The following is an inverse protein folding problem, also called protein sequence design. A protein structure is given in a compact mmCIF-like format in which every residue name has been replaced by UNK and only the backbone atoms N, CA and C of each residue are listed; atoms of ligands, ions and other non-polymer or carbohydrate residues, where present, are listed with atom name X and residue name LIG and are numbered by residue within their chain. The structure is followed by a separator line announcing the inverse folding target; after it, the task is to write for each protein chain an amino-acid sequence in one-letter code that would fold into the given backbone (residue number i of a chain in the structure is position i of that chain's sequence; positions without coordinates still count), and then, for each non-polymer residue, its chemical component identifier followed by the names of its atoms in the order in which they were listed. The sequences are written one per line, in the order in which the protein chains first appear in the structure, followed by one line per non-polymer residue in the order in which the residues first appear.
data_IF_319576558749
#
_entry.id   IF_319576558749
#
_cell.length_a   1.000
_cell.length_b   1.000
_cell.length_c   1.000
_cell.angle_alpha   90.00
_cell.angle_beta   90.00
_cell.angle_gamma   90.00
#
_symmetry.space_group_name_H-M   'P 1'
#
loop_
_entity.id
_entity.type
_entity.pdbx_description
1 polymer ?
#
# COMPACT_ATOMS: atom_id res chain seq x y z
N UNK A 1 23.24 7.02 5.54
CA UNK A 1 23.23 5.48 5.99
C UNK A 1 24.14 5.03 6.92
N UNK A 2 24.93 5.96 7.22
CA UNK A 2 26.55 5.89 7.74
C UNK A 2 26.11 6.31 9.22
N UNK A 3 25.86 7.78 9.26
CA UNK A 3 24.75 8.43 10.76
C UNK A 3 23.82 7.20 11.35
N UNK A 4 22.71 7.11 10.25
CA UNK A 4 21.92 6.04 10.96
C UNK A 4 22.25 4.72 11.66
N UNK A 5 23.22 4.36 11.50
CA UNK A 5 24.01 2.93 11.51
C UNK A 5 24.83 3.50 13.50
N UNK A 6 25.44 4.82 12.83
CA UNK A 6 25.90 5.43 13.94
C UNK A 6 25.05 5.40 15.44
N UNK A 7 24.00 6.19 15.32
CA UNK A 7 22.67 6.88 15.86
C UNK A 7 21.86 5.35 16.11
N UNK A 8 21.95 4.48 15.69
CA UNK A 8 21.15 3.52 16.25
C UNK A 8 22.26 2.51 17.28
N UNK A 9 23.70 2.37 17.12
CA UNK A 9 24.24 2.05 17.94
C UNK A 9 24.05 2.43 19.43
N UNK A 10 24.63 3.70 19.12
CA UNK A 10 24.07 4.94 20.84
C UNK A 10 22.68 4.78 20.91
N UNK A 11 21.52 3.94 20.57
CA UNK A 11 20.07 4.14 21.08
C UNK A 11 20.21 2.75 21.34
N UNK A 12 20.96 1.39 20.88
CA UNK A 12 20.49 0.22 21.39
C UNK A 12 21.95 0.43 22.81
N UNK A 13 23.10 1.03 23.12
CA UNK A 13 23.76 1.27 24.23
C UNK A 13 22.96 1.82 25.75
N UNK A 14 21.47 2.47 24.63
CA UNK A 14 20.72 3.07 26.05
C UNK A 14 19.70 2.64 26.27
N UNK A 15 19.09 1.55 25.55
CA UNK A 15 18.04 0.54 25.52
C UNK A 15 19.14 -0.50 26.66
N UNK A 16 19.99 -0.71 26.64
CA UNK A 16 20.73 -1.77 27.31
C UNK A 16 21.27 -1.09 28.53
N UNK A 17 21.27 0.01 28.37
CA UNK A 17 21.45 1.01 29.52
C UNK A 17 19.98 1.11 30.72
N UNK A 18 19.11 1.58 30.12
CA UNK A 18 18.02 1.77 30.87
C UNK A 18 16.50 0.53 30.81
N UNK A 19 16.89 -0.70 30.10
CA UNK A 19 15.77 -1.55 30.05
C UNK A 19 15.94 -2.40 31.15
N UNK A 20 16.96 -2.01 31.88
CA UNK A 20 16.58 -3.15 33.22
C UNK A 20 15.88 -2.10 34.52
N UNK A 21 16.19 -1.19 34.34
CA UNK A 21 14.98 0.13 34.97
C UNK A 21 13.44 0.37 34.77
N UNK A 22 13.22 0.13 33.40
CA UNK A 22 12.13 0.55 32.67
C UNK A 22 12.43 1.69 32.77
N UNK A 23 11.94 2.63 31.84
CA UNK A 23 11.49 4.27 31.38
C UNK A 23 10.30 4.52 30.69
N UNK A 24 9.49 5.30 31.61
CA UNK A 24 8.11 5.36 30.93
C UNK A 24 8.23 6.29 29.86
N UNK A 25 6.85 6.43 29.08
CA UNK A 25 6.90 6.80 27.52
C UNK A 25 7.40 8.02 27.24
N UNK A 26 7.68 9.18 27.83
CA UNK A 26 7.99 10.23 27.36
C UNK A 26 9.99 9.89 27.58
N UNK A 27 10.07 9.34 28.26
CA UNK A 27 11.44 9.19 28.35
C UNK A 27 11.77 8.47 27.57
N UNK A 28 11.00 7.28 26.57
CA UNK A 28 11.76 6.90 25.84
C UNK A 28 11.23 7.66 24.44
N UNK A 29 10.34 7.93 24.40
CA UNK A 29 10.20 9.08 22.99
C UNK A 29 11.15 9.94 22.99
N UNK A 30 11.88 11.10 24.14
CA UNK A 30 13.17 11.56 24.04
C UNK A 30 14.38 10.78 23.58
N UNK A 31 14.43 9.79 24.68
CA UNK A 31 15.97 9.45 24.31
C UNK A 31 16.29 8.70 23.70
N UNK A 32 15.21 7.35 22.78
CA UNK A 32 15.36 6.40 22.02
C UNK A 32 14.90 6.76 20.31
N UNK A 33 13.78 7.44 20.30
CA UNK A 33 12.75 7.64 19.56
C UNK A 33 13.38 8.95 18.39
N UNK A 34 13.01 9.86 19.44
CA UNK A 34 13.35 11.17 18.85
C UNK A 34 14.48 11.29 18.13
N UNK A 35 15.64 10.43 18.49
CA UNK A 35 16.80 10.47 17.98
C UNK A 35 16.89 10.01 16.49
N UNK A 36 16.19 8.76 16.27
CA UNK A 36 16.00 7.87 15.43
C UNK A 36 15.76 9.07 14.46
N UNK A 37 14.56 10.07 14.43
CA UNK A 37 13.65 10.89 13.78
C UNK A 37 14.40 11.79 12.84
N UNK A 38 15.40 12.21 13.88
CA UNK A 38 16.29 13.43 13.49
C UNK A 38 17.05 12.70 12.62
N UNK A 39 17.85 11.89 12.93
CA UNK A 39 18.49 10.99 11.86
C UNK A 39 18.24 10.62 10.58
N UNK A 40 16.55 10.25 10.96
CA UNK A 40 16.10 9.82 9.50
C UNK A 40 15.45 11.85 8.77
N UNK A 41 16.16 12.50 8.91
CA UNK A 41 15.92 13.50 8.33
C UNK A 41 14.62 14.66 8.45
N UNK A 42 14.34 13.91 10.16
CA UNK A 42 12.86 14.86 10.11
C UNK A 42 12.94 15.67 11.72
N UNK A 43 13.05 17.34 10.90
CA UNK A 43 13.12 18.05 12.49
C UNK A 43 11.66 18.08 13.41
N UNK A 44 12.45 17.13 14.37
CA UNK A 44 11.33 17.20 15.67
C UNK A 44 10.80 18.40 16.28
N UNK A 45 11.84 19.48 16.04
CA UNK A 45 11.45 20.41 16.76
C UNK A 45 10.56 21.99 15.51
N UNK A 46 10.45 21.30 14.37
CA UNK A 46 10.02 21.83 13.47
C UNK A 46 8.06 21.21 13.74
N UNK A 47 7.03 22.37 13.88
CA UNK A 47 6.03 22.02 13.84
C UNK A 47 5.30 21.70 11.93
N UNK A 48 6.03 22.41 11.64
CA UNK A 48 5.69 22.24 9.69
C UNK A 48 6.27 20.61 9.28
N UNK A 49 7.16 19.98 10.21
CA UNK A 49 7.97 18.76 9.14
C UNK A 49 7.10 17.31 10.21
N UNK A 50 6.94 17.99 12.08
CA UNK A 50 6.48 16.62 12.80
C UNK A 50 5.64 17.69 13.62
N UNK A 51 4.82 16.44 13.74
CA UNK A 51 3.96 17.50 14.76
C UNK A 51 3.30 16.12 15.82
N UNK A 52 3.42 16.91 17.06
CA UNK A 52 3.39 16.13 18.23
C UNK A 52 1.94 15.94 18.57
N UNK A 53 1.51 14.98 19.43
CA UNK A 53 0.13 15.06 19.76
C UNK A 53 -0.85 15.48 18.82
N UNK A 54 -0.85 14.96 17.16
CA UNK A 54 -1.33 15.03 16.78
C UNK A 54 -3.30 14.38 16.74
N UNK A 55 -4.24 15.41 16.38
CA UNK A 55 -5.35 14.83 16.12
C UNK A 55 -5.91 15.18 14.93
N UNK A 56 -6.36 13.66 13.81
CA UNK A 56 -7.13 14.23 12.62
C UNK A 56 -8.31 15.04 12.81
N UNK A 57 -8.69 14.51 13.70
CA UNK A 57 -9.87 15.41 14.33
C UNK A 57 -10.06 16.06 16.22
N UNK A 58 -10.48 16.57 16.40
CA UNK A 58 -10.51 17.36 17.63
C UNK A 58 -11.26 16.19 18.30
N UNK A 59 -11.84 15.46 18.25
CA UNK A 59 -12.37 13.66 19.22
C UNK A 59 -11.02 12.72 19.05
N UNK A 60 -10.49 12.85 18.14
CA UNK A 60 -9.50 11.86 17.85
C UNK A 60 -8.90 11.75 19.55
N UNK A 61 -8.46 10.59 19.51
CA UNK A 61 -6.96 10.39 20.14
C UNK A 61 -5.78 10.72 19.74
N UNK A 62 -4.78 11.78 20.44
CA UNK A 62 -3.60 12.25 19.64
C UNK A 62 -2.66 11.34 19.28
N UNK A 63 -2.03 11.47 17.85
CA UNK A 63 -0.88 10.51 17.39
C UNK A 63 0.38 11.26 18.02
N UNK A 64 1.43 10.38 18.58
CA UNK A 64 2.19 11.14 19.17
C UNK A 64 2.91 11.69 18.37
N UNK A 65 3.74 11.25 17.05
CA UNK A 65 4.26 12.13 16.27
C UNK A 65 3.36 11.75 14.47
N UNK A 66 3.10 13.44 13.82
CA UNK A 66 2.60 13.15 12.73
C UNK A 66 3.74 13.50 11.85
N UNK A 67 4.73 12.90 10.54
CA UNK A 67 5.47 13.27 10.41
C UNK A 67 4.78 13.82 8.27
N UNK A 68 5.11 15.21 9.06
CA UNK A 68 4.50 16.10 7.92
C UNK A 68 5.51 16.43 6.18
N UNK A 69 4.91 15.55 5.16
CA UNK A 69 5.30 16.54 3.80
C UNK A 69 4.46 17.53 3.29
N UNK A 70 5.34 18.48 2.80
CA UNK A 70 4.56 19.84 2.40
C UNK A 70 2.95 20.10 3.08
N UNK A 71 3.09 19.82 4.18
CA UNK A 71 1.84 20.30 5.74
C UNK A 71 0.96 19.41 5.55
N UNK A 72 1.23 18.15 4.65
CA UNK A 72 0.41 16.79 4.44
C UNK A 72 0.96 15.47 5.46
N UNK A 73 0.35 14.73 6.43
CA UNK A 73 0.82 14.15 7.50
C UNK A 73 0.92 12.64 5.95
N UNK A 74 2.14 11.82 6.53
CA UNK A 74 2.63 11.18 5.13
C UNK A 74 2.90 9.94 6.34
N UNK A 75 3.16 9.47 7.73
CA UNK A 75 3.61 8.64 8.14
C UNK A 75 3.55 9.51 9.72
N UNK A 76 2.68 8.41 10.54
CA UNK A 76 2.05 8.39 11.87
C UNK A 76 2.79 7.51 12.72
N UNK A 77 3.82 7.88 13.91
CA UNK A 77 4.43 7.06 14.52
C UNK A 77 3.51 7.36 15.77
N UNK A 78 3.24 5.89 16.40
CA UNK A 78 2.54 6.29 18.14
C UNK A 78 3.93 5.15 18.78
N UNK A 79 4.34 5.82 20.02
CA UNK A 79 5.22 5.31 20.89
C UNK A 79 4.61 4.37 22.18
N UNK A 80 5.65 3.81 23.10
CA UNK A 80 5.03 3.53 24.17
C UNK A 80 6.14 2.80 25.07
N UNK A 81 6.03 2.78 26.39
CA UNK A 81 7.24 2.65 27.25
C UNK A 81 8.23 1.60 26.43
N UNK A 82 9.30 1.58 26.73
CA UNK A 82 10.47 0.98 26.55
C UNK A 82 10.44 -0.39 27.26
N UNK A 83 10.05 -1.58 26.39
CA UNK A 83 9.63 -3.03 27.08
C UNK A 83 8.17 -3.08 26.71
N UNK A 84 7.03 -2.17 26.81
CA UNK A 84 6.00 -2.76 26.40
C UNK A 84 5.73 -3.54 25.41
N UNK A 85 5.13 -4.73 25.66
CA UNK A 85 4.70 -5.93 24.31
C UNK A 85 3.59 -4.62 23.37
N UNK A 86 3.95 -4.96 21.88
CA UNK A 86 3.00 -4.35 21.07
C UNK A 86 2.43 -5.19 20.48
N UNK A 87 2.44 -6.40 20.57
CA UNK A 87 1.16 -7.95 20.61
C UNK A 87 -0.08 -7.07 20.60
N UNK A 88 -0.59 -6.25 21.61
CA UNK A 88 -1.89 -5.83 21.27
C UNK A 88 -3.01 -5.37 20.47
N UNK A 89 -3.51 -6.05 19.90
CA UNK A 89 -3.98 -5.99 18.99
C UNK A 89 -5.07 -5.24 18.79
N UNK A 90 -5.76 -4.23 19.84
CA UNK A 90 -6.51 -3.27 20.08
C UNK A 90 -5.45 -1.73 19.78
N UNK A 91 -4.25 -1.78 20.20
CA UNK A 91 -3.51 -0.96 20.02
C UNK A 91 -3.12 -0.59 17.99
N UNK A 92 -3.21 -2.20 17.79
CA UNK A 92 -2.93 -1.50 16.10
C UNK A 92 -4.02 -1.21 15.08
N UNK A 93 -5.05 -1.61 15.55
CA UNK A 93 -6.48 -1.86 15.60
C UNK A 93 -7.05 -0.43 15.42
N UNK A 94 -7.05 0.35 16.57
CA UNK A 94 -7.21 1.83 16.98
C UNK A 94 -6.20 2.66 16.12
N UNK A 95 -4.73 2.43 16.19
CA UNK A 95 -4.00 3.38 15.96
C UNK A 95 -4.47 3.48 13.97
N UNK A 96 -4.63 2.03 13.77
CA UNK A 96 -4.48 2.05 12.11
C UNK A 96 -5.88 2.78 11.81
N UNK A 97 -7.16 2.25 12.56
CA UNK A 97 -8.83 3.49 12.36
C UNK A 97 -8.71 4.95 11.90
N UNK A 98 -7.26 5.26 13.21
CA UNK A 98 -7.30 7.09 12.80
C UNK A 98 -6.28 7.21 11.95
N UNK A 99 -5.33 6.73 11.34
CA UNK A 99 -4.71 6.72 10.33
C UNK A 99 -5.34 6.84 8.68
N UNK A 100 -6.54 5.43 8.75
CA UNK A 100 -6.77 5.42 7.73
C UNK A 100 -8.00 6.53 7.83
N UNK A 101 -8.49 7.49 8.94
CA UNK A 101 -9.31 8.41 8.73
C UNK A 101 -8.22 9.61 8.45
N UNK A 102 -7.58 9.95 8.58
CA UNK A 102 -6.85 10.74 8.30
C UNK A 102 -5.62 10.71 6.48
N UNK A 103 -6.28 9.59 6.22
CA UNK A 103 -5.72 9.59 4.82
C UNK A 103 -4.32 9.09 5.11
N UNK A 104 -3.90 8.27 6.25
CA UNK A 104 -2.58 8.18 6.44
C UNK A 104 -1.74 6.84 6.02
N UNK A 105 -1.35 6.20 5.09
CA UNK A 105 -0.78 4.88 4.44
C UNK A 105 -0.33 4.40 5.51
N UNK A 106 0.90 5.16 5.50
CA UNK A 106 1.98 4.20 6.95
C UNK A 106 1.92 4.92 8.05
N UNK A 107 2.03 3.72 9.07
CA UNK A 107 2.15 4.11 10.59
C UNK A 107 3.51 3.21 11.12
N UNK A 108 3.75 3.49 12.31
CA UNK A 108 5.22 2.82 12.85
C UNK A 108 4.25 3.00 14.58
N UNK A 109 4.63 1.81 14.70
CA UNK A 109 4.13 1.26 16.42
C UNK A 109 5.57 0.92 16.79
N UNK A 110 6.28 1.77 18.11
CA UNK A 110 7.55 1.30 18.55
C UNK A 110 7.37 1.42 19.88
N UNK A 111 7.94 1.06 20.95
CA UNK A 111 8.80 0.93 22.30
C UNK A 111 10.26 1.70 22.46
N UNK A 112 10.70 2.19 21.41
CA UNK A 112 12.23 2.52 20.85
C UNK A 112 13.18 1.94 20.51
N UNK A 113 12.69 0.22 20.74
CA UNK A 113 13.67 -1.01 20.34
C UNK A 113 12.65 -1.99 19.32
N UNK A 114 11.86 -1.91 19.32
CA UNK A 114 11.12 -2.56 18.12
C UNK A 114 10.22 -1.77 17.63
N UNK A 115 10.78 -1.82 16.49
CA UNK A 115 9.49 -0.85 15.28
C UNK A 115 8.77 -2.26 14.18
N UNK A 116 7.59 -1.78 14.16
CA UNK A 116 6.29 -1.99 13.63
C UNK A 116 5.84 -1.29 12.35
N UNK A 117 6.00 -1.53 11.54
CA UNK A 117 5.69 -0.75 10.27
C UNK A 117 4.83 -1.25 9.74
N UNK A 118 3.28 -0.61 9.56
CA UNK A 118 1.67 -1.14 8.70
C UNK A 118 1.62 -0.05 7.63
N UNK A 119 1.22 -0.99 6.59
CA UNK A 119 0.12 -0.40 5.55
C UNK A 119 -1.48 -0.03 5.65
N UNK A 120 -1.53 0.95 6.25
CA UNK A 120 -3.03 1.00 6.85
C UNK A 120 -4.36 1.03 5.54
N UNK A 121 -3.49 1.26 4.26
CA UNK A 121 -4.72 1.40 2.99
C UNK A 121 -4.50 -0.32 2.20
N UNK A 122 -4.01 -1.25 3.06
CA UNK A 122 -3.89 -2.58 2.32
C UNK A 122 -5.52 -2.96 2.68
N UNK A 123 -6.06 -3.70 1.77
CA UNK A 123 -6.99 -4.25 2.04
C UNK A 123 -7.44 -5.77 2.04
N UNK A 124 -6.57 -6.07 3.60
CA UNK A 124 -6.61 -7.29 4.50
C UNK A 124 -6.72 -7.01 5.48
N UNK A 125 -7.07 -8.24 6.55
CA UNK A 125 -6.58 -8.00 8.05
C UNK A 125 -5.93 -7.42 8.22
N UNK A 126 -5.62 -7.14 9.73
CA UNK A 126 -4.68 -6.23 10.43
C UNK A 126 -3.32 -6.75 10.82
N UNK A 127 -3.60 -8.12 10.87
CA UNK A 127 -2.22 -8.85 11.05
C UNK A 127 -1.46 -9.23 9.72
N UNK A 128 -2.09 -8.61 8.18
CA UNK A 128 -2.02 -8.91 6.94
C UNK A 128 -1.11 -7.00 6.90
N UNK A 129 -1.29 -6.51 7.20
CA UNK A 129 -1.21 -4.96 7.16
C UNK A 129 0.54 -4.66 7.33
N UNK A 130 1.00 -5.55 8.67
CA UNK A 130 2.00 -5.33 9.14
C UNK A 130 3.61 -5.87 7.67
N UNK A 131 4.23 -5.17 7.51
CA UNK A 131 5.22 -4.91 6.57
C UNK A 131 6.34 -5.43 7.04
N UNK A 132 6.85 -4.40 8.27
CA UNK A 132 8.27 -5.12 8.59
C UNK A 132 8.27 -4.93 10.17
N UNK A 133 8.55 -5.72 10.76
CA UNK A 133 9.07 -5.63 12.45
C UNK A 133 10.56 -5.91 12.29
N UNK A 134 11.43 -5.02 13.23
CA UNK A 134 12.81 -5.24 13.57
C UNK A 134 12.90 -4.84 15.32
N UNK A 135 13.80 -5.38 15.56
CA UNK A 135 14.68 -5.12 16.82
C UNK A 135 15.85 -4.49 16.97
N UNK A 136 16.05 -3.36 17.20
CA UNK A 136 17.57 -2.47 17.42
C UNK A 136 18.34 -3.35 18.17
N UNK A 137 18.01 -4.35 19.11
CA UNK A 137 18.84 -4.85 19.71
C UNK A 137 19.37 -6.16 19.41
N UNK A 138 18.31 -6.93 18.06
CA UNK A 138 18.83 -8.12 17.27
C UNK A 138 19.63 -7.82 16.77
N UNK A 139 19.86 -6.48 15.58
CA UNK A 139 20.40 -6.26 14.71
C UNK A 139 20.78 -5.27 13.87
N UNK A 140 21.54 -4.52 14.05
CA UNK A 140 21.77 -2.97 13.53
C UNK A 140 21.69 -2.61 12.19
N UNK A 141 22.41 -3.73 11.46
CA UNK A 141 22.07 -3.41 10.11
C UNK A 141 20.59 -3.46 9.40
N UNK A 142 19.75 -4.28 9.79
CA UNK A 142 18.38 -4.34 9.69
C UNK A 142 17.43 -3.92 10.15
N UNK A 143 17.89 -3.11 11.69
CA UNK A 143 16.99 -2.07 11.73
C UNK A 143 17.59 -0.76 11.05
N UNK A 144 18.74 -0.51 10.77
CA UNK A 144 19.24 0.69 10.04
C UNK A 144 18.32 0.59 8.32
N UNK A 145 18.01 -0.96 7.70
CA UNK A 145 17.75 -1.14 6.31
C UNK A 145 16.17 -0.86 6.74
N UNK A 146 15.84 -1.06 7.72
CA UNK A 146 14.58 -0.93 7.80
C UNK A 146 14.12 0.94 8.16
N UNK A 147 14.43 1.35 9.20
CA UNK A 147 14.05 2.52 9.14
C UNK A 147 14.87 3.45 8.57
N UNK A 148 15.74 3.14 7.65
CA UNK A 148 15.81 4.40 6.35
C UNK A 148 14.79 4.06 5.65
N UNK A 149 13.90 3.37 5.71
CA UNK A 149 12.41 3.49 4.85
C UNK A 149 11.59 4.75 5.12
N UNK A 150 12.00 5.26 6.07
CA UNK A 150 10.81 5.63 6.85
C UNK A 150 12.06 7.29 6.92
N UNK A 151 12.79 7.24 6.38
CA UNK A 151 13.65 8.67 6.09
C UNK A 151 12.60 9.57 5.10
N UNK A 152 12.83 10.73 5.32
CA UNK A 152 12.08 12.24 4.86
C UNK A 152 12.01 11.85 3.40
N UNK A 153 13.37 11.83 3.06
CA UNK A 153 14.04 11.89 1.29
C UNK A 153 12.96 10.73 0.71
N UNK A 154 13.33 9.57 1.47
CA UNK A 154 12.66 7.88 0.74
C UNK A 154 10.80 8.22 0.77
N UNK A 155 10.58 8.52 1.76
CA UNK A 155 9.25 9.25 2.02
C UNK A 155 8.58 10.05 0.81
N UNK A 156 9.11 10.80 0.81
CA UNK A 156 8.90 11.60 -0.61
C UNK A 156 9.19 10.70 -1.98
N UNK A 157 10.26 10.32 -1.87
CA UNK A 157 9.78 9.59 -3.34
C UNK A 157 9.03 8.44 -3.40
N UNK A 158 8.12 8.24 -2.60
CA UNK A 158 7.48 7.10 -2.12
C UNK A 158 7.86 5.79 -2.45
N UNK A 159 9.01 5.16 -1.80
CA UNK A 159 10.28 4.29 -2.03
C UNK A 159 9.30 3.17 -1.29
N UNK A 160 8.75 3.26 0.07
CA UNK A 160 8.17 2.51 0.89
C UNK A 160 7.15 1.80 -0.12
N UNK A 161 5.99 2.18 -0.36
CA UNK A 161 5.04 1.97 -1.60
C UNK A 161 5.57 1.44 -2.69
N UNK A 162 6.51 1.18 -3.22
CA UNK A 162 7.13 0.74 -4.34
C UNK A 162 7.49 -0.76 -3.52
N UNK A 163 8.47 -1.10 -2.40
CA UNK A 163 8.83 -2.03 -1.74
C UNK A 163 7.59 -3.10 -0.85
N UNK A 164 6.18 -2.48 -0.69
CA UNK A 164 5.50 -3.26 0.08
C UNK A 164 4.82 -3.62 -1.45
N UNK A 165 4.48 -3.10 -2.41
CA UNK A 165 3.66 -3.72 -3.41
C UNK A 165 4.69 -5.14 -3.61
N UNK A 166 5.73 -5.18 -3.79
CA UNK A 166 6.47 -6.42 -4.24
C UNK A 166 6.61 -7.19 -3.33
N UNK A 167 6.29 -6.86 -2.15
CA UNK A 167 6.62 -7.77 -0.67
C UNK A 167 5.15 -8.27 -0.84
N UNK A 168 3.98 -7.64 -1.08
CA UNK A 168 2.63 -8.00 -0.94
C UNK A 168 2.60 -9.14 -1.87
N UNK A 169 2.53 -8.77 -3.43
CA UNK A 169 2.81 -9.66 -4.84
C UNK A 169 3.80 -11.19 -3.96
N UNK A 170 4.87 -10.89 -3.59
CA UNK A 170 5.57 -12.08 -3.39
C UNK A 170 4.66 -13.01 -2.09
N UNK A 171 4.63 -12.43 -0.97
CA UNK A 171 3.18 -12.61 -0.29
C UNK A 171 2.07 -13.46 -0.29
N UNK A 172 1.73 -13.51 -1.80
CA UNK A 172 0.58 -13.97 -1.79
C UNK A 172 1.20 -14.88 -3.39
N UNK A 173 1.88 -14.48 -4.01
CA UNK A 173 2.51 -15.88 -4.62
C UNK A 173 2.85 -16.95 -3.71
N UNK A 174 3.34 -16.59 -2.55
CA UNK A 174 3.82 -17.68 -1.29
C UNK A 174 2.78 -18.49 -1.15
N UNK A 175 1.96 -17.59 -0.46
CA UNK A 175 0.54 -18.22 -0.36
C UNK A 175 0.00 -19.43 -1.21
N UNK A 176 -0.25 -18.85 -2.42
CA UNK A 176 -0.94 -19.55 -3.31
C UNK A 176 -0.12 -20.87 -3.41
N UNK A 177 1.41 -20.48 -3.10
CA UNK A 177 2.27 -22.00 -3.26
C UNK A 177 1.72 -22.80 -2.81
N UNK A 178 1.83 -22.75 -1.37
CA UNK A 178 1.24 -23.36 -0.31
C UNK A 178 0.07 -24.39 0.08
N UNK A 179 -0.76 -23.17 -0.59
CA UNK A 179 -2.22 -24.11 -0.94
C UNK A 179 -2.27 -25.32 -1.40
N UNK A 180 -1.56 -24.76 -2.85
CA UNK A 180 -1.22 -25.98 -3.80
C UNK A 180 -0.44 -27.29 -3.40
N UNK A 181 0.10 -26.86 -2.09
CA UNK A 181 1.00 -27.81 -1.69
C UNK A 181 0.22 -28.49 -0.31
N UNK A 182 -1.36 -27.89 -0.09
CA UNK A 182 -1.59 -28.35 1.12
C UNK A 182 -2.21 -30.19 0.61
N UNK A 183 -2.56 -30.71 1.98
CA UNK A 183 -3.23 -32.14 2.02
C UNK A 183 -2.57 -32.99 0.99
N UNK A 184 -0.76 -32.72 0.88
CA UNK A 184 -0.84 -33.57 -0.72
C UNK A 184 -1.00 -33.21 -1.97
N UNK A 185 -1.69 -32.03 -2.41
CA UNK A 185 -1.94 -31.15 -3.75
C UNK A 185 -3.00 -30.83 -3.83
N UNK A 186 -3.00 -30.02 -4.24
CA UNK A 186 -4.54 -29.92 -4.52
C UNK A 186 -5.05 -30.50 -6.25
N UNK A 187 -6.03 -30.18 -6.76
CA UNK A 187 -6.39 -31.19 -7.66
C UNK A 187 -5.63 -30.63 -9.15
N UNK A 188 -5.80 -29.42 -9.25
CA UNK A 188 -4.41 -28.93 -10.17
C UNK A 188 -3.12 -29.07 -10.17
N UNK A 189 -2.47 -29.34 -9.42
CA UNK A 189 -1.18 -29.53 -9.21
C UNK A 189 -1.02 -30.96 -9.07
N UNK A 190 -1.90 -32.47 -8.67
CA UNK A 190 -2.37 -33.21 -8.99
C UNK A 190 -2.58 -33.69 -10.50
N UNK A 191 -3.33 -33.20 -11.25
CA UNK A 191 -3.33 -33.27 -12.74
C UNK A 191 -2.51 -32.71 -13.55
N UNK A 192 -1.41 -32.11 -13.13
CA UNK A 192 -0.60 -31.69 -13.62
C UNK A 192 0.68 -33.09 -13.64
N UNK A 193 0.87 -33.14 -12.18
CA UNK A 193 2.23 -34.52 -11.61
C UNK A 193 1.71 -35.45 -12.22
N UNK A 194 0.17 -35.99 -12.53
CA UNK A 194 0.04 -37.41 -13.12
C UNK A 194 0.25 -37.09 -13.95
N UNK A 195 0.22 -36.14 -15.55
CA UNK A 195 0.29 -36.35 -16.62
C UNK A 195 2.03 -35.84 -17.14
N UNK A 196 2.86 -35.60 -15.86
CA UNK A 196 3.90 -35.74 -16.01
C UNK A 196 4.62 -37.35 -15.94
N UNK A 197 4.35 -37.52 -14.71
CA UNK A 197 4.59 -38.99 -14.15
C UNK A 197 3.51 -39.95 -14.46
N UNK A 198 3.21 -40.31 -15.68
CA UNK A 198 2.08 -41.27 -16.02
C UNK A 198 2.40 -42.88 -15.45
N UNK A 199 4.15 -43.29 -15.14
CA UNK A 199 3.86 -44.31 -14.30
C UNK A 199 3.86 -44.64 -12.89
N UNK A 200 3.58 -43.40 -12.35
CA UNK A 200 2.65 -42.89 -10.64
C UNK A 200 1.88 -43.18 -10.50
N UNK A 201 1.46 -44.26 -9.37
CA UNK A 201 -0.29 -44.19 -8.98
C UNK A 201 -0.13 -42.88 -8.12
N UNK A 202 -1.54 -41.83 -8.22
CA UNK A 202 -1.97 -40.78 -7.42
C UNK A 202 -1.93 -40.91 -6.28
N UNK A 203 -1.58 -42.32 -5.39
CA UNK A 203 -1.76 -42.49 -4.44
C UNK A 203 -0.39 -42.18 -3.62
N UNK A 204 0.84 -42.88 -4.53
CA UNK A 204 2.31 -42.68 -4.20
C UNK A 204 2.40 -40.84 -4.67
N UNK A 205 2.15 -40.28 -5.58
CA UNK A 205 2.21 -38.92 -5.76
C UNK A 205 1.84 -38.22 -4.45
N UNK A 206 1.04 -38.07 -4.03
CA UNK A 206 0.12 -37.73 -2.80
C UNK A 206 1.12 -37.71 -1.77
N UNK A 207 1.51 -39.49 -1.06
CA UNK A 207 2.27 -39.65 -0.06
C UNK A 207 3.70 -38.96 -0.16
N UNK A 208 4.21 -38.64 -1.68
CA UNK A 208 5.08 -37.89 -1.19
C UNK A 208 4.99 -36.23 -1.33
N UNK A 209 4.38 -35.81 -1.66
CA UNK A 209 3.42 -34.35 -1.85
C UNK A 209 3.28 -34.34 0.06
N UNK A 210 3.08 -34.77 0.92
CA UNK A 210 3.29 -34.58 1.86
C UNK A 210 4.04 -35.03 2.95
N UNK A 211 5.25 -35.16 2.36
CA UNK A 211 6.44 -35.46 3.07
C UNK A 211 7.47 -34.25 2.47
N UNK A 212 6.77 -33.61 1.03
CA UNK A 212 7.59 -32.38 0.83
C UNK A 212 7.78 -31.31 1.84
N UNK A 213 8.70 -30.62 1.61
CA UNK A 213 8.91 -29.46 2.12
C UNK A 213 9.70 -28.87 0.79
N UNK A 214 8.52 -27.27 0.95
CA UNK A 214 9.03 -26.55 -0.18
C UNK A 214 9.35 -24.90 0.07
N UNK A 215 10.21 -24.50 0.26
CA UNK A 215 10.82 -23.39 0.72
C UNK A 215 11.00 -22.47 -0.52
N UNK A 216 10.22 -21.20 -0.69
CA UNK A 216 9.71 -20.07 -1.82
C UNK A 216 10.76 -18.99 -0.76
N UNK A 217 11.83 -18.79 -1.66
CA UNK A 217 12.40 -17.54 -1.47
C UNK A 217 12.79 -16.35 -2.66
N UNK A 218 11.96 -15.12 -1.61
CA UNK A 218 12.13 -14.04 -3.04
C UNK A 218 13.50 -13.57 -2.23
N UNK A 219 14.31 -13.07 -3.05
CA UNK A 219 15.65 -12.33 -3.05
C UNK A 219 14.91 -10.49 -2.78
N UNK A 220 15.56 -10.64 -1.84
CA UNK A 220 15.20 -8.30 -1.46
C UNK A 220 16.23 -8.03 -2.51
N UNK A 221 15.30 -7.13 -3.56
CA UNK A 221 16.13 -6.28 -4.57
C UNK A 221 17.40 -5.63 -3.82
N UNK A 222 18.60 -5.94 -4.01
CA UNK A 222 19.58 -4.80 -3.05
C UNK A 222 18.97 -3.49 -3.85
N UNK A 223 19.00 -2.65 -2.93
CA UNK A 223 18.50 -1.22 -2.88
C UNK A 223 19.62 -0.58 -3.13
N UNK A 224 20.28 -0.33 -4.06
CA UNK A 224 21.45 0.05 -4.58
C UNK A 224 21.37 -0.15 -6.36
N UNK A 225 20.95 1.06 -7.21
CA UNK A 225 21.51 1.55 -8.20
C UNK A 225 20.14 2.04 -9.43
N UNK A 226 20.60 3.28 -9.57
CA UNK A 226 19.89 3.82 -10.63
C UNK A 226 20.38 3.54 -11.75
N UNK A 227 20.72 2.05 -12.07
CA UNK A 227 20.91 2.16 -13.76
C UNK A 227 21.52 0.67 -14.12
N UNK A 228 20.26 -0.18 -14.38
CA UNK A 228 20.34 -1.09 -15.36
C UNK A 228 19.34 -1.74 -16.07
N UNK A 229 19.12 -1.19 -17.49
CA UNK A 229 18.13 -1.67 -17.92
C UNK A 229 17.87 -3.01 -18.64
N UNK A 230 16.70 -3.87 -17.59
CA UNK A 230 16.69 -5.26 -17.61
C UNK A 230 16.62 -5.14 -19.57
N UNK A 231 17.35 -6.09 -20.53
CA UNK A 231 16.97 -6.19 -21.59
C UNK A 231 15.59 -7.02 -21.51
N UNK A 232 14.73 -6.85 -21.70
CA UNK A 232 13.75 -7.90 -22.51
C UNK A 232 13.76 -8.08 -23.53
N UNK A 233 14.40 -9.45 -24.28
CA UNK A 233 13.54 -10.13 -25.54
C UNK A 233 12.18 -9.72 -25.83
N UNK A 234 11.93 -9.55 -27.22
CA UNK A 234 10.56 -9.05 -27.27
C UNK A 234 10.28 -10.62 -27.74
N UNK A 235 8.66 -11.25 -27.13
CA UNK A 235 8.31 -12.19 -27.40
C UNK A 235 7.48 -12.62 -28.85
N UNK A 236 8.35 -13.54 -29.60
CA UNK A 236 7.89 -14.01 -30.77
C UNK A 236 6.43 -13.87 -31.45
N UNK A 237 5.65 -13.01 -32.64
CA UNK A 237 4.70 -13.37 -32.78
C UNK A 237 3.59 -14.10 -33.32
N UNK A 238 3.24 -14.61 -32.36
CA UNK A 238 2.44 -15.66 -32.67
C UNK A 238 0.69 -15.55 -33.47
N UNK A 239 0.78 -16.23 -34.51
CA UNK A 239 -0.74 -16.27 -35.25
C UNK A 239 -1.88 -16.48 -34.75
N UNK A 240 -2.83 -15.11 -35.65
CA UNK A 240 -4.54 -15.56 -34.74
C UNK A 240 -5.02 -16.34 -35.43
N UNK A 241 -6.12 -17.43 -35.02
CA UNK A 241 -7.11 -17.95 -35.75
C UNK A 241 -7.89 -16.98 -34.89
N UNK A 242 -9.85 -17.39 -35.89
CA UNK A 242 -10.67 -16.71 -35.68
C UNK A 242 -11.36 -17.58 -34.15
N UNK A 243 -11.83 -16.61 -33.80
CA UNK A 243 -12.47 -17.34 -32.54
C UNK A 243 -14.24 -17.73 -33.19
N UNK A 244 -14.48 -19.03 -32.89
CA UNK A 244 -16.69 -19.48 -33.00
C UNK A 244 -17.19 -18.56 -31.86
N UNK A 245 -18.29 -17.65 -31.65
CA UNK A 245 -18.91 -17.72 -30.47
C UNK A 245 -20.03 -18.82 -30.31
N UNK A 246 -20.56 -19.07 -29.29
CA UNK A 246 -21.66 -19.41 -28.67
C UNK A 246 -22.07 -19.09 -27.33
N UNK A 247 -23.43 -19.08 -27.32
CA UNK A 247 -24.09 -17.92 -26.19
C UNK A 247 -24.04 -18.43 -24.61
N UNK A 248 -24.71 -17.00 -23.79
CA UNK A 248 -24.72 -17.20 -22.54
C UNK A 248 -26.35 -17.94 -22.39
N UNK A 249 -25.98 -18.65 -20.70
CA UNK A 249 -27.06 -18.99 -19.99
C UNK A 249 -26.65 -18.69 -18.61
N UNK A 250 -27.68 -17.71 -17.85
CA UNK A 250 -27.21 -16.88 -16.39
C UNK A 250 -27.37 -18.12 -15.15
N UNK A 251 -26.27 -18.07 -14.03
CA UNK A 251 -27.08 -18.16 -12.72
C UNK A 251 -26.72 -17.64 -11.36
N UNK A 252 -27.59 -17.28 -10.90
CA UNK A 252 -28.26 -16.29 -9.40
C UNK A 252 -27.51 -17.04 -8.45
N UNK A 253 -27.81 -15.96 -7.59
CA UNK A 253 -27.20 -15.61 -5.89
C UNK A 253 -25.74 -16.22 -5.85
N UNK A 254 -24.90 -15.20 -4.79
CA UNK A 254 -25.46 -14.52 -3.45
C UNK A 254 -24.84 -13.22 -2.88
N UNK A 255 -25.81 -12.60 -2.96
CA UNK A 255 -25.42 -11.04 -1.96
C UNK A 255 -24.65 -10.91 -1.01
N UNK A 256 -23.39 -10.25 -0.77
CA UNK A 256 -23.26 -9.11 0.18
C UNK A 256 -21.56 -8.79 0.14
N UNK A 257 -20.92 -9.00 -1.12
CA UNK A 257 -19.94 -8.35 -1.07
C UNK A 257 -19.98 -6.80 -2.40
N UNK A 258 -21.35 -6.51 -2.58
CA UNK A 258 -22.41 -5.61 -3.46
C UNK A 258 -22.18 -4.17 -3.45
N UNK A 259 -21.61 -3.72 -1.35
CA UNK A 259 -22.33 -2.53 -1.38
C UNK A 259 -21.23 -1.55 -1.57
N UNK A 260 -19.91 -1.75 -1.18
CA UNK A 260 -18.62 -1.15 -0.88
C UNK A 260 -18.09 -0.88 -3.15
N UNK A 261 -18.51 -1.66 -4.02
CA UNK A 261 -18.07 -1.14 -4.90
C UNK A 261 -19.65 -0.67 -5.73
N UNK A 262 -20.84 -0.03 -5.46
CA UNK A 262 -21.98 0.34 -5.52
C UNK A 262 -21.78 1.69 -5.67
N UNK A 263 -21.33 1.90 -3.95
CA UNK A 263 -21.27 3.36 -3.48
C UNK A 263 -20.12 4.05 -4.14
N UNK A 264 -19.38 3.41 -4.62
CA UNK A 264 -18.04 4.16 -5.45
C UNK A 264 -18.88 4.35 -6.85
N UNK A 265 -19.29 3.97 -7.30
CA UNK A 265 -20.02 3.74 -8.86
C UNK A 265 -21.32 4.81 -9.05
N UNK A 266 -22.09 4.83 -7.89
CA UNK A 266 -22.84 6.56 -7.25
C UNK A 266 -22.42 7.77 -7.41
N UNK A 267 -21.00 7.71 -6.94
CA UNK A 267 -20.72 8.96 -6.48
C UNK A 267 -20.58 9.85 -8.09
N UNK A 268 -19.78 9.30 -8.80
CA UNK A 268 -20.04 10.34 -10.01
C UNK A 268 -21.47 10.66 -10.96
N UNK A 269 -22.38 9.85 -10.92
CA UNK A 269 -23.48 9.78 -11.38
C UNK A 269 -24.63 10.70 -10.23
N UNK A 270 -24.00 10.70 -8.89
CA UNK A 270 -24.99 11.66 -7.89
C UNK A 270 -24.50 13.02 -8.23
N UNK A 271 -22.72 12.92 -8.63
CA UNK A 271 -22.46 14.52 -8.99
C UNK A 271 -23.08 15.47 -10.23
N UNK A 272 -22.96 14.35 -10.98
CA UNK A 272 -23.72 14.83 -12.32
C UNK A 272 -25.73 14.94 -11.82
N UNK A 273 -26.08 14.15 -11.17
CA UNK A 273 -27.26 14.86 -10.39
C UNK A 273 -27.71 15.79 -9.73
N UNK A 274 -26.87 16.54 -9.36
CA UNK A 274 -26.47 17.22 -8.52
C UNK A 274 -25.87 18.66 -9.22
N UNK A 275 -25.20 18.52 -10.45
CA UNK A 275 -24.85 19.93 -11.21
C UNK A 275 -23.42 20.03 -10.79
N UNK A 276 -22.95 19.18 -10.24
CA UNK A 276 -21.29 19.31 -10.33
C UNK A 276 -20.75 18.61 -11.11
N UNK A 277 -21.20 17.91 -12.03
CA UNK A 277 -19.96 17.77 -13.16
C UNK A 277 -21.25 17.44 -14.35
N UNK A 278 -20.65 17.40 -15.36
CA UNK A 278 -21.61 17.22 -16.40
C UNK A 278 -21.41 16.05 -17.41
N UNK A 279 -21.94 15.78 -18.51
CA UNK A 279 -21.56 14.92 -19.47
C UNK A 279 -20.95 15.38 -20.51
N UNK A 280 -20.15 14.59 -20.82
CA UNK A 280 -18.77 15.76 -22.22
C UNK A 280 -18.14 16.46 -21.52
N UNK A 281 -18.08 16.56 -19.83
CA UNK A 281 -17.14 17.26 -18.84
C UNK A 281 -15.93 17.01 -19.12
N UNK A 282 -14.76 17.33 -19.67
CA UNK A 282 -13.28 17.05 -19.92
C UNK A 282 -12.47 16.71 -18.67
N UNK A 283 -11.79 15.58 -18.19
CA UNK A 283 -10.90 14.91 -16.88
C UNK A 283 -9.37 15.47 -17.80
N UNK A 284 -8.84 15.79 -17.00
CA UNK A 284 -7.28 15.97 -17.45
C UNK A 284 -6.40 15.34 -16.26
N UNK A 285 -5.04 14.82 -16.96
CA UNK A 285 -4.29 14.88 -15.74
C UNK A 285 -3.00 14.56 -16.65
N UNK A 286 -1.67 14.71 -15.78
CA UNK A 286 -0.62 14.56 -16.43
C UNK A 286 0.02 13.42 -15.26
N UNK A 287 0.57 12.77 -16.11
CA UNK A 287 1.75 11.44 -16.02
C UNK A 287 2.92 11.10 -16.47
N UNK A 288 4.15 10.68 -15.80
CA UNK A 288 5.44 10.74 -16.72
C UNK A 288 5.61 11.71 -17.92
N UNK A 289 5.40 13.42 -17.28
CA UNK A 289 5.28 14.19 -18.50
C UNK A 289 4.51 14.44 -19.76
N UNK A 290 3.70 13.18 -19.69
CA UNK A 290 2.45 13.39 -20.66
C UNK A 290 1.05 13.63 -20.07
N UNK A 291 0.36 14.85 -20.57
CA UNK A 291 -0.84 15.25 -20.64
C UNK A 291 -1.81 14.47 -21.49
N UNK A 292 -2.74 14.03 -20.40
CA UNK A 292 -3.67 12.91 -20.37
C UNK A 292 -4.95 13.43 -20.57
N UNK A 293 -5.93 13.25 -21.87
CA UNK A 293 -7.38 13.49 -21.16
C UNK A 293 -8.52 12.27 -21.26
N UNK A 294 -9.31 12.48 -20.69
CA UNK A 294 -10.75 11.61 -20.91
C UNK A 294 -11.88 12.34 -20.76
N UNK A 295 -13.30 11.84 -21.03
CA UNK A 295 -14.32 12.92 -20.92
C UNK A 295 -15.69 11.63 -19.97
N UNK A 296 -16.28 12.86 -19.35
CA UNK A 296 -17.20 12.20 -18.32
C UNK A 296 -18.77 11.52 -19.37
N UNK A 297 -19.17 10.71 -19.61
CA UNK A 297 -20.33 10.14 -19.79
C UNK A 297 -21.91 10.34 -19.55
N UNK A 298 -22.17 10.00 -20.35
CA UNK A 298 -23.99 10.60 -19.49
C UNK A 298 -24.42 9.39 -18.92
N UNK A 299 -23.84 8.51 -18.98
CA UNK A 299 -23.99 7.41 -17.90
C UNK A 299 -23.35 7.32 -16.87
N UNK A 300 -22.41 8.04 -16.30
CA UNK A 300 -21.61 8.61 -15.40
C UNK A 300 -20.38 7.77 -15.22
N UNK A 301 -20.29 6.81 -16.44
CA UNK A 301 -19.00 6.80 -16.80
C UNK A 301 -17.70 7.39 -17.21
N UNK A 302 -16.29 6.66 -17.40
CA UNK A 302 -15.70 7.63 -18.01
C UNK A 302 -14.62 7.10 -19.22
N UNK A 303 -14.87 7.81 -20.15
CA UNK A 303 -14.51 7.51 -21.19
C UNK A 303 -12.90 7.72 -21.46
N UNK A 304 -11.83 7.21 -21.93
CA UNK A 304 -10.39 7.22 -22.06
C UNK A 304 -10.43 6.23 -23.00
N UNK A 305 -9.18 6.96 -24.07
CA UNK A 305 -8.31 5.79 -25.23
C UNK A 305 -9.97 5.40 -25.88
N UNK A 306 -11.05 5.82 -26.10
CA UNK A 306 -11.93 5.04 -27.35
C UNK A 306 -12.50 3.51 -26.41
N UNK A 307 -12.48 3.38 -24.78
CA UNK A 307 -12.75 2.53 -24.42
C UNK A 307 -13.56 3.44 -22.87
N UNK A 308 -14.79 2.58 -22.46
CA UNK A 308 -15.02 3.00 -21.10
C UNK A 308 -15.06 2.93 -19.86
N UNK A 309 -15.00 3.26 -18.61
CA UNK A 309 -14.67 3.09 -17.67
C UNK A 309 -15.68 2.84 -16.38
N UNK A 310 -15.84 2.21 -15.54
CA UNK A 310 -16.65 2.30 -15.23
C UNK A 310 -16.90 3.32 -13.54
N UNK A 311 -15.23 3.87 -13.36
CA UNK A 311 -15.06 4.42 -12.04
C UNK A 311 -13.83 5.80 -12.85
N UNK A 312 -13.23 6.61 -12.12
CA UNK A 312 -12.12 7.54 -12.42
C UNK A 312 -10.88 6.23 -11.97
N UNK A 313 -11.39 5.82 -11.35
CA UNK A 313 -9.98 5.24 -10.45
C UNK A 313 -9.56 4.05 -11.75
N UNK A 314 -10.51 3.27 -12.65
CA UNK A 314 -10.57 2.29 -12.96
C UNK A 314 -9.81 3.11 -14.76
N UNK A 315 -10.73 4.08 -15.20
CA UNK A 315 -9.74 5.33 -16.05
C UNK A 315 -8.51 5.64 -15.68
N UNK A 316 -8.27 5.78 -14.72
CA UNK A 316 -6.69 6.54 -14.01
C UNK A 316 -5.77 5.37 -14.42
N UNK A 317 -5.86 4.16 -13.94
CA UNK A 317 -5.01 2.83 -13.98
C UNK A 317 -4.81 2.58 -15.63
N UNK A 318 -6.18 2.63 -16.45
CA UNK A 318 -5.22 2.53 -18.02
C UNK A 318 -5.06 3.80 -18.20
N UNK A 319 -5.36 4.59 -17.97
CA UNK A 319 -4.20 5.90 -18.47
C UNK A 319 -3.01 5.31 -17.99
N UNK A 320 -2.57 4.99 -16.75
CA UNK A 320 -0.90 4.99 -16.76
C UNK A 320 -0.42 4.10 -17.38
N UNK A 321 -1.64 2.78 -17.41
CA UNK A 321 -0.89 1.72 -17.88
C UNK A 321 -0.65 1.99 -19.74
N UNK A 322 -1.22 2.77 -20.39
CA UNK A 322 -1.21 3.28 -22.08
C UNK A 322 0.55 4.27 -21.60
N UNK A 323 0.55 5.28 -20.53
CA UNK A 323 1.76 5.87 -20.87
C UNK A 323 2.89 5.39 -19.78
N UNK A 324 3.26 4.04 -19.75
CA UNK A 324 4.07 3.35 -19.60
C UNK A 324 4.21 2.37 -18.25
N UNK A 325 3.10 2.68 -16.88
CA UNK A 325 2.71 1.89 -16.08
C UNK A 325 2.40 0.72 -16.23
N UNK A 326 3.96 -0.49 -16.31
CA UNK A 326 3.25 -2.27 -16.84
C UNK A 326 2.45 -2.42 -15.61
N UNK A 327 1.34 -3.31 -15.62
CA UNK A 327 0.73 -3.61 -14.29
C UNK A 327 -0.54 -3.31 -13.95
N UNK A 328 -1.85 -3.54 -13.18
CA UNK A 328 -2.59 -2.99 -12.69
C UNK A 328 -2.16 -2.04 -11.07
N UNK A 329 -1.87 -0.72 -11.61
CA UNK A 329 -1.11 0.20 -10.94
C UNK A 329 -3.11 0.78 -10.19
N UNK A 330 -3.18 0.05 -8.71
CA UNK A 330 -3.70 0.88 -7.93
C UNK A 330 -3.76 2.51 -8.06
N UNK A 331 -4.91 3.16 -8.41
CA UNK A 331 -4.84 4.68 -8.81
C UNK A 331 -6.29 5.35 -8.27
N UNK A 332 -5.97 6.08 -7.17
CA UNK A 332 -7.00 6.97 -6.77
C UNK A 332 -7.41 7.99 -8.16
N UNK A 333 -8.41 7.68 -8.82
CA UNK A 333 -9.06 8.16 -9.78
C UNK A 333 -9.37 9.77 -9.21
N UNK A 334 -10.03 10.02 -8.24
CA UNK A 334 -9.79 11.03 -7.63
C UNK A 334 -9.55 12.47 -7.41
N UNK A 335 -8.11 11.75 -7.31
CA UNK A 335 -7.00 12.74 -6.78
C UNK A 335 -5.64 12.70 -8.35
N UNK A 336 -6.34 11.69 -8.99
CA UNK A 336 -5.63 11.48 -10.51
C UNK A 336 -6.17 12.55 -11.54
N UNK A 337 -7.43 12.58 -11.73
CA UNK A 337 -8.16 13.43 -12.42
C UNK A 337 -8.35 14.73 -11.77
N UNK A 338 -8.42 15.92 -13.16
CA UNK A 338 -8.71 17.32 -12.60
C UNK A 338 -9.73 17.44 -13.87
N UNK A 339 -10.88 18.58 -13.59
CA UNK A 339 -10.91 19.39 -14.52
C UNK A 339 -11.24 20.82 -14.65
N UNK A 340 -11.67 21.52 -15.17
CA UNK A 340 -12.02 22.72 -15.34
C UNK A 340 -12.90 23.37 -14.60
N UNK A 341 -13.54 24.26 -13.43
CA UNK A 341 -14.84 24.76 -13.42
C UNK A 341 -14.90 26.28 -13.50
N UNK A 342 -15.97 27.06 -13.28
CA UNK A 342 -16.01 28.09 -14.38
C UNK A 342 -14.96 29.17 -13.72
N UNK A 343 -14.30 29.57 -14.67
CA UNK A 343 -13.42 30.85 -14.06
C UNK A 343 -11.75 30.19 -15.24
N UNK A 344 -12.15 29.21 -15.44
CA UNK A 344 -10.83 28.68 -16.02
C UNK A 344 -9.74 28.00 -15.00
N UNK A 345 -10.17 27.70 -13.89
CA UNK A 345 -9.19 27.15 -13.08
C UNK A 345 -9.35 25.58 -13.18
N UNK A 346 -8.19 25.00 -12.85
CA UNK A 346 -8.21 23.41 -12.84
C UNK A 346 -7.92 22.78 -11.76
N UNK A 347 -9.44 21.92 -10.81
CA UNK A 347 -9.52 21.80 -9.57
C UNK A 347 -9.07 20.09 -9.65
N UNK A 348 -8.67 19.20 -8.52
CA UNK A 348 -8.71 17.64 -8.63
C UNK A 348 -10.47 17.44 -8.62
N UNK A 349 -10.76 16.07 -9.24
CA UNK A 349 -12.34 15.53 -9.08
C UNK A 349 -12.41 15.19 -7.47
N UNK A 350 -11.36 15.23 -6.51
CA UNK A 350 -11.26 15.20 -5.18
C UNK A 350 -12.08 16.63 -4.34
N UNK A 351 -11.48 17.71 -4.68
CA UNK A 351 -12.12 19.02 -4.33
C UNK A 351 -14.05 19.21 -4.23
N UNK A 352 -14.29 18.77 -5.88
CA UNK A 352 -15.70 19.08 -6.31
C UNK A 352 -16.42 18.30 -5.62
N UNK A 353 -15.77 16.36 -5.56
CA UNK A 353 -16.68 15.34 -4.24
C UNK A 353 -16.60 16.11 -3.07
N UNK A 354 -15.68 16.68 -2.45
CA UNK A 354 -15.70 17.25 -1.62
C UNK A 354 -16.43 18.80 -1.12
N UNK A 355 -16.62 19.41 -1.73
CA UNK A 355 -17.79 20.41 -2.38
C UNK A 355 -18.99 20.28 -2.15
N UNK A 356 -19.52 19.08 -2.87
CA UNK A 356 -20.70 18.18 -2.44
C UNK A 356 -21.02 17.73 -1.24
N UNK A 357 -20.10 17.33 -0.79
CA UNK A 357 -20.30 16.84 0.80
C UNK A 357 -19.84 17.79 2.05
N UNK A 358 -20.05 18.75 1.59
CA UNK A 358 -19.76 19.86 2.84
C UNK A 358 -21.32 20.62 2.75
N UNK A 359 -22.05 20.65 1.66
CA UNK A 359 -23.33 21.25 1.38
C UNK A 359 -24.25 20.66 1.81
N UNK A 360 -23.86 18.99 2.10
CA UNK A 360 -24.72 18.11 3.02
C UNK A 360 -24.56 17.60 3.79
#
# INVERSE_FOLDING_TARGET
VGELVDEIRKVKQRIEKYGVKGINEQDTKATLIQPILRTLGWDVEDLEDVQREYKPRKQDKPVDYALMLLRTPCLFVEAKALGQNLDDRKWASQFMGYAGVAGVRWVALTDGNEYRLYNTHAAVPVEEKLFRSVKITDSIEDAAATLCLLSRDRMQGNEIDSLWNAFFIDKQVRSAIDELLLDGGDAALMRILSKRLPNLANKDIRASLRRAEVTVSFPVAPTDSPDSPLKRKPPAKARRKPSRQTPKRPRSASGQLIDMGVQKRQQLSVLMEHGYVAAGQELLARYRGADISATITKAGKVKFDGAEYESLSAAGAAAKSVYGGGGHLATDGWTFWQTAVDGGSVVPMKAIRSNYLSKK
#
